data_IF_132645956567
#
_entry.id   IF_132645956567
#
_cell.length_a   1.000
_cell.length_b   1.000
_cell.length_c   1.000
_cell.angle_alpha   90.00
_cell.angle_beta   90.00
_cell.angle_gamma   90.00
#
_symmetry.space_group_name_H-M   'P 1'
#
loop_
_entity.id
_entity.type
_entity.pdbx_description
1 polymer ?
#
# COMPACT_ATOMS: atom_id res chain seq x y z
N UNK A 1 7.64 -10.26 -29.28
CA UNK A 1 6.70 -9.22 -28.81
C UNK A 1 7.24 -8.00 -28.89
N UNK A 2 6.35 -7.06 -29.02
CA UNK A 2 6.64 -5.31 -28.60
C UNK A 2 6.61 -5.07 -27.32
N UNK A 3 7.25 -4.78 -26.44
CA UNK A 3 7.23 -4.45 -24.78
C UNK A 3 5.99 -3.69 -24.95
N UNK A 4 5.46 -2.68 -25.54
CA UNK A 4 4.15 -1.96 -24.75
C UNK A 4 3.38 -3.15 -25.26
N UNK A 5 2.92 -4.22 -26.10
CA UNK A 5 1.73 -4.79 -26.27
C UNK A 5 2.12 -6.48 -24.51
N UNK A 6 3.39 -6.58 -24.23
CA UNK A 6 3.58 -7.11 -23.26
C UNK A 6 2.87 -6.66 -21.98
N UNK A 7 3.16 -5.09 -21.60
CA UNK A 7 2.79 -4.73 -20.93
C UNK A 7 1.14 -4.39 -21.43
N UNK A 8 0.62 -4.01 -21.97
CA UNK A 8 -1.30 -4.24 -22.43
C UNK A 8 -1.93 -5.75 -22.16
N UNK A 9 -0.81 -6.73 -21.82
CA UNK A 9 -1.78 -7.93 -21.99
C UNK A 9 -1.47 -7.83 -20.25
N UNK A 10 -0.17 -7.57 -19.85
CA UNK A 10 0.07 -7.97 -18.14
C UNK A 10 -1.45 -7.02 -17.58
N UNK A 11 -1.50 -5.64 -17.69
CA UNK A 11 -2.57 -4.84 -17.29
C UNK A 11 -4.18 -4.95 -17.27
N UNK A 12 -4.41 -6.09 -18.79
CA UNK A 12 -5.15 -6.84 -18.55
C UNK A 12 -6.03 -8.01 -17.96
N UNK A 13 -4.89 -7.86 -17.09
CA UNK A 13 -4.77 -9.58 -16.29
C UNK A 13 -5.14 -8.63 -14.71
N UNK A 14 -5.18 -7.41 -14.48
CA UNK A 14 -4.82 -6.40 -13.27
C UNK A 14 -6.76 -6.71 -13.19
N UNK A 15 -7.15 -7.03 -12.34
CA UNK A 15 -9.04 -6.57 -11.73
C UNK A 15 -8.93 -6.24 -10.39
N UNK A 16 -10.04 -5.57 -10.57
CA UNK A 16 -10.97 -5.61 -9.01
C UNK A 16 -10.86 -7.34 -8.62
N UNK A 17 -10.44 -6.88 -6.73
CA UNK A 17 -10.21 -7.73 -6.39
C UNK A 17 -11.70 -7.75 -5.40
N UNK A 18 -12.00 -9.02 -6.24
CA UNK A 18 -13.80 -8.93 -6.53
C UNK A 18 -14.20 -9.75 -4.82
N UNK A 19 -13.11 -10.80 -4.46
CA UNK A 19 -13.07 -11.66 -2.98
C UNK A 19 -13.51 -10.70 -2.10
N UNK A 20 -12.47 -9.39 -1.91
CA UNK A 20 -12.48 -8.91 -0.80
C UNK A 20 -14.24 -7.70 -1.10
N UNK A 21 -14.45 -7.19 -2.40
CA UNK A 21 -15.72 -6.48 -2.29
C UNK A 21 -16.64 -7.46 -1.91
N UNK A 22 -16.87 -8.89 -2.16
CA UNK A 22 -17.75 -9.40 -2.26
C UNK A 22 -18.10 -9.81 -0.53
N UNK A 23 -16.87 -9.93 0.68
CA UNK A 23 -16.94 -9.96 1.72
C UNK A 23 -17.36 -9.38 2.49
N UNK A 24 -16.96 -8.04 1.97
CA UNK A 24 -17.26 -6.81 2.57
C UNK A 24 -19.14 -5.98 2.22
N UNK A 25 -19.33 -6.81 1.02
CA UNK A 25 -20.86 -6.46 0.88
C UNK A 25 -21.88 -7.42 1.88
N UNK A 26 -21.15 -8.60 1.99
CA UNK A 26 -21.84 -9.92 2.37
C UNK A 26 -22.04 -9.21 4.51
N UNK A 27 -20.72 -8.65 4.97
CA UNK A 27 -20.75 -8.11 6.25
C UNK A 27 -21.22 -7.27 6.53
N UNK A 28 -21.16 -6.12 5.47
CA UNK A 28 -21.74 -5.07 6.42
C UNK A 28 -22.91 -4.49 5.68
N UNK A 29 -23.55 -5.23 4.60
CA UNK A 29 -24.84 -5.09 3.91
C UNK A 29 -25.50 -6.15 3.52
N UNK A 30 -25.26 -7.12 4.17
CA UNK A 30 -25.92 -8.28 4.57
C UNK A 30 -25.79 -9.11 3.25
N UNK A 31 -25.31 -8.69 2.44
CA UNK A 31 -25.09 -8.99 0.87
C UNK A 31 -25.79 -8.10 -0.04
N UNK A 32 -26.77 -7.15 0.55
CA UNK A 32 -27.94 -6.58 -0.39
C UNK A 32 -26.61 -5.10 -0.98
N UNK A 33 -26.72 -5.58 -2.15
CA UNK A 33 -25.95 -5.02 -3.74
C UNK A 33 -26.72 -3.52 -3.83
N UNK A 34 -28.10 -3.16 -3.04
CA UNK A 34 -28.53 -2.07 -4.05
C UNK A 34 -28.32 -1.22 -2.14
N UNK A 35 -28.02 -1.71 -1.14
CA UNK A 35 -27.94 -1.10 -0.03
C UNK A 35 -26.38 -0.33 -0.42
N UNK A 36 -25.31 -1.47 -0.46
CA UNK A 36 -24.19 -1.37 -0.90
C UNK A 36 -23.76 0.05 -2.17
N UNK A 37 -24.36 -0.16 -2.67
CA UNK A 37 -24.66 0.89 -4.19
C UNK A 37 -25.59 2.21 -3.50
N UNK A 38 -26.10 2.45 -3.08
CA UNK A 38 -26.67 3.78 -2.62
C UNK A 38 -25.32 4.38 -0.80
N UNK A 39 -24.74 3.39 -0.41
CA UNK A 39 -23.59 3.76 0.90
C UNK A 39 -22.46 5.00 -0.19
N UNK A 40 -22.28 4.37 -1.40
CA UNK A 40 -21.38 5.56 -2.25
C UNK A 40 -21.47 6.95 -1.86
N UNK A 41 -20.92 7.43 -1.70
CA UNK A 41 -20.57 9.09 -1.71
C UNK A 41 -20.36 9.48 -2.98
N UNK A 42 -21.35 9.67 -4.10
CA UNK A 42 -21.02 10.33 -5.13
C UNK A 42 -21.52 11.37 -5.85
N UNK A 43 -21.83 12.55 -6.67
CA UNK A 43 -23.20 12.43 -6.96
C UNK A 43 -23.48 12.16 -8.23
N UNK A 44 -22.63 11.40 -9.10
CA UNK A 44 -23.14 10.19 -9.77
C UNK A 44 -23.18 8.87 -9.17
N UNK A 45 -24.19 8.30 -8.97
CA UNK A 45 -24.60 7.07 -8.04
C UNK A 45 -24.21 5.81 -9.82
N UNK A 46 -23.71 4.93 -9.02
CA UNK A 46 -23.49 3.70 -9.93
C UNK A 46 -24.93 3.28 -10.49
N UNK A 47 -25.27 2.62 -12.01
CA UNK A 47 -26.01 2.08 -11.99
C UNK A 47 -26.27 0.88 -11.51
N UNK A 48 -27.08 -0.22 -10.88
CA UNK A 48 -26.76 -1.38 -10.54
C UNK A 48 -26.02 -3.09 -11.14
N UNK A 49 -26.34 -2.48 -12.61
CA UNK A 49 -25.75 -3.31 -13.56
C UNK A 49 -23.92 -2.93 -13.23
N UNK A 50 -23.66 -2.12 -12.51
CA UNK A 50 -22.29 -1.65 -12.57
C UNK A 50 -21.74 -2.39 -11.75
N UNK A 51 -22.42 -2.28 -10.56
CA UNK A 51 -21.83 -2.98 -9.01
C UNK A 51 -22.11 -4.05 -9.35
N UNK A 52 -23.17 -4.90 -9.68
CA UNK A 52 -23.12 -6.61 -10.23
C UNK A 52 -22.11 -7.01 -10.95
N UNK A 53 -21.37 -5.63 -11.87
CA UNK A 53 -20.39 -6.59 -12.75
C UNK A 53 -19.20 -6.44 -11.65
N UNK A 54 -19.17 -5.43 -10.92
CA UNK A 54 -17.61 -5.83 -9.53
C UNK A 54 -17.61 -6.85 -8.89
N UNK A 55 -19.09 -7.08 -8.16
CA UNK A 55 -18.75 -8.85 -7.86
C UNK A 55 -18.75 -10.20 -8.52
N UNK A 56 -18.81 -10.11 -10.24
CA UNK A 56 -19.32 -10.52 -10.74
C UNK A 56 -17.60 -11.69 -11.02
N UNK A 57 -18.16 -12.82 -10.98
CA UNK A 57 -16.80 -13.55 -11.45
C UNK A 57 -16.69 -12.79 -12.96
N UNK A 58 -17.51 -13.08 -13.59
CA UNK A 58 -17.29 -13.46 -15.45
C UNK A 58 -16.33 -11.80 -15.70
N UNK A 59 -16.78 -10.63 -15.03
CA UNK A 59 -16.67 -9.21 -15.25
C UNK A 59 -14.59 -9.21 -14.59
N UNK A 60 -14.00 -8.85 -15.82
CA UNK A 60 -12.39 -8.88 -15.60
C UNK A 60 -11.94 -7.72 -15.73
N UNK A 61 -12.79 -6.68 -15.65
CA UNK A 61 -12.39 -4.68 -15.80
C UNK A 61 -12.44 -4.50 -14.26
N UNK A 62 -11.84 -2.95 -14.47
CA UNK A 62 -11.62 -2.13 -13.54
C UNK A 62 -12.34 -0.90 -13.46
N UNK A 63 -12.64 -0.25 -12.73
CA UNK A 63 -13.68 1.09 -12.84
C UNK A 63 -13.33 1.80 -14.08
N UNK A 64 -14.01 2.73 -14.18
CA UNK A 64 -13.71 3.73 -15.84
C UNK A 64 -12.79 4.48 -15.62
N UNK A 65 -12.71 4.82 -14.25
CA UNK A 65 -11.63 6.06 -13.84
C UNK A 65 -11.14 6.11 -12.22
N UNK A 66 -10.54 6.78 -11.99
CA UNK A 66 -9.70 6.74 -10.82
C UNK A 66 -10.84 7.23 -9.42
N UNK A 67 -11.60 8.49 -10.12
CA UNK A 67 -12.47 8.57 -8.81
C UNK A 67 -13.27 7.26 -8.27
N UNK A 68 -13.91 6.34 -9.09
CA UNK A 68 -14.89 5.47 -8.61
C UNK A 68 -14.03 4.69 -7.39
N UNK A 69 -12.70 4.46 -7.92
CA UNK A 69 -12.01 3.66 -6.88
C UNK A 69 -11.81 4.07 -5.82
N UNK A 70 -11.26 5.45 -5.34
CA UNK A 70 -11.75 6.01 -4.17
C UNK A 70 -12.45 6.22 -4.13
N UNK A 71 -13.85 6.68 -4.18
CA UNK A 71 -15.35 6.15 -3.72
C UNK A 71 -15.09 4.76 -3.18
N UNK A 72 -14.95 3.66 -3.98
CA UNK A 72 -15.24 2.19 -3.26
C UNK A 72 -13.92 2.15 -2.32
N UNK A 73 -12.64 2.30 -2.50
CA UNK A 73 -11.93 2.37 -1.02
C UNK A 73 -12.70 3.41 0.43
N UNK A 74 -12.59 4.34 -0.04
CA UNK A 74 -14.05 4.76 1.22
C UNK A 74 -14.80 4.22 1.79
N UNK A 75 -15.68 3.90 1.05
CA UNK A 75 -16.87 3.04 1.86
C UNK A 75 -16.69 1.75 2.18
N UNK A 76 -15.34 1.23 1.51
CA UNK A 76 -14.89 -0.04 2.45
C UNK A 76 -14.08 -0.07 3.42
N UNK A 77 -13.68 1.38 3.74
CA UNK A 77 -12.50 1.93 4.56
C UNK A 77 -11.17 1.37 4.44
N UNK A 78 -10.67 1.04 3.45
CA UNK A 78 -9.58 0.44 2.69
C UNK A 78 -8.69 1.40 2.10
N UNK A 79 -7.53 1.19 1.85
CA UNK A 79 -6.61 1.84 1.02
C UNK A 79 -7.07 1.23 -0.58
N UNK A 80 -7.12 1.98 -1.86
CA UNK A 80 -7.17 2.16 -2.62
C UNK A 80 -6.51 0.69 -3.39
N UNK A 81 -5.44 0.36 -3.38
CA UNK A 81 -4.41 -0.59 -3.74
C UNK A 81 -4.82 -2.15 -3.39
N UNK A 82 -6.11 -2.18 -2.40
CA UNK A 82 -6.17 -3.43 -1.77
C UNK A 82 -7.77 -3.82 -2.91
N UNK A 83 -8.45 -2.78 -3.13
CA UNK A 83 -8.80 -3.27 -4.97
C UNK A 83 -8.65 -3.41 -5.86
N UNK A 84 -7.21 -3.58 -5.97
CA UNK A 84 -6.37 -4.29 -7.05
C UNK A 84 -6.03 -5.83 -6.81
N UNK A 85 -6.75 -7.07 -7.68
CA UNK A 85 -6.74 -7.59 -7.61
C UNK A 85 -5.36 -8.36 -8.79
N UNK A 86 -3.95 -8.01 -8.69
CA UNK A 86 -2.85 -8.35 -9.44
C UNK A 86 -1.84 -9.50 -8.95
N UNK A 87 -2.57 -10.56 -9.84
CA UNK A 87 -1.47 -12.01 -9.92
C UNK A 87 0.24 -11.39 -9.50
N UNK A 88 0.25 -12.77 -9.09
CA UNK A 88 2.24 -12.67 -8.48
C UNK A 88 2.78 -12.83 -9.64
N UNK A 89 3.05 -13.19 -10.36
CA UNK A 89 3.70 -13.36 -12.39
C UNK A 89 3.63 -12.03 -12.68
N UNK A 90 2.11 -11.35 -12.84
CA UNK A 90 2.27 -10.04 -13.42
C UNK A 90 3.12 -9.02 -12.73
N UNK A 91 2.63 -8.87 -11.42
CA UNK A 91 3.29 -8.25 -10.29
C UNK A 91 5.17 -8.30 -10.49
N UNK A 92 5.55 -9.28 -10.21
CA UNK A 92 6.83 -9.60 -10.66
C UNK A 92 7.39 -8.77 -11.79
N UNK A 93 7.04 -9.02 -13.08
CA UNK A 93 6.92 -8.53 -14.44
C UNK A 93 6.72 -7.43 -14.26
N UNK A 94 6.06 -6.95 -13.72
CA UNK A 94 5.49 -5.62 -13.94
C UNK A 94 6.87 -4.50 -12.98
N UNK A 95 7.16 -4.95 -11.64
CA UNK A 95 8.69 -4.40 -11.28
C UNK A 95 9.33 -4.53 -12.10
N UNK A 96 9.79 -5.39 -12.82
CA UNK A 96 11.36 -5.42 -13.36
C UNK A 96 11.11 -4.59 -14.64
N UNK A 97 9.64 -4.65 -15.54
CA UNK A 97 10.10 -3.55 -17.14
C UNK A 97 9.36 -2.65 -16.51
N UNK A 98 8.39 -2.11 -15.60
CA UNK A 98 7.68 -0.71 -15.98
C UNK A 98 7.92 -0.16 -14.60
N UNK A 99 8.49 0.98 -14.71
CA UNK A 99 9.13 2.10 -13.37
C UNK A 99 8.01 1.84 -12.45
N UNK A 100 7.64 2.30 -11.46
CA UNK A 100 6.48 2.51 -10.87
C UNK A 100 5.79 3.97 -10.65
N UNK A 101 6.70 4.69 -11.24
CA UNK A 101 6.50 6.34 -11.93
C UNK A 101 6.00 6.30 -13.34
N UNK A 102 5.74 5.14 -14.56
CA UNK A 102 5.47 5.44 -15.35
C UNK A 102 3.81 6.07 -15.58
N UNK A 103 3.30 6.38 -16.99
CA UNK A 103 2.65 6.65 -16.95
C UNK A 103 0.77 5.52 -17.23
N UNK A 104 0.65 5.91 -15.71
CA UNK A 104 -0.41 4.46 -15.54
C UNK A 104 -1.25 4.43 -16.27
N UNK A 105 -1.84 6.03 -16.52
CA UNK A 105 -3.11 6.23 -17.22
C UNK A 105 -3.25 5.93 -18.15
N UNK A 106 -2.10 6.07 -18.76
CA UNK A 106 -2.12 5.42 -20.48
C UNK A 106 -2.52 4.18 -20.38
N UNK A 107 -2.45 3.26 -19.99
CA UNK A 107 -2.94 1.85 -20.08
C UNK A 107 -4.97 1.74 -19.34
N UNK A 108 -5.14 2.14 -18.31
CA UNK A 108 -6.32 2.26 -17.83
C UNK A 108 -6.66 3.42 -17.04
N UNK A 109 -7.43 4.30 -16.79
CA UNK A 109 -8.24 5.50 -16.22
C UNK A 109 -7.55 5.48 -14.82
N UNK A 110 -7.77 4.31 -14.35
CA UNK A 110 -8.08 3.78 -12.63
C UNK A 110 -6.65 3.77 -12.37
N UNK A 111 -5.75 2.97 -13.29
CA UNK A 111 -4.11 2.91 -12.79
C UNK A 111 -3.66 4.47 -12.63
N UNK A 112 -4.04 5.13 -12.89
CA UNK A 112 -3.43 6.61 -12.91
C UNK A 112 -3.30 6.81 -11.17
N UNK A 113 -3.66 6.73 -9.78
CA UNK A 113 -3.80 6.21 -8.94
C UNK A 113 -2.35 5.92 -8.85
N UNK A 114 -1.27 4.71 -9.11
CA UNK A 114 -0.19 4.61 -9.15
C UNK A 114 1.08 5.52 -9.62
N UNK A 115 0.35 6.24 -11.08
CA UNK A 115 1.18 7.18 -11.23
C UNK A 115 1.85 8.58 -10.16
N UNK A 116 0.32 8.68 -9.34
CA UNK A 116 0.18 9.57 -8.61
C UNK A 116 0.75 9.44 -6.93
N UNK A 117 0.99 7.92 -6.67
CA UNK A 117 1.33 7.23 -5.43
C UNK A 117 2.77 7.32 -5.42
N UNK A 118 3.10 6.96 -6.48
CA UNK A 118 4.68 6.34 -6.77
C UNK A 118 5.74 7.39 -8.18
N UNK A 119 4.46 8.57 -7.73
CA UNK A 119 5.25 9.69 -8.78
C UNK A 119 6.28 10.13 -7.91
N UNK A 120 7.89 10.59 -8.05
CA UNK A 120 9.00 11.36 -8.00
C UNK A 120 8.23 12.50 -7.08
N UNK A 121 8.33 13.02 -6.00
CA UNK A 121 8.42 14.07 -5.50
C UNK A 121 9.16 15.12 -4.93
N UNK A 122 9.91 15.73 -4.88
CA UNK A 122 10.26 17.30 -4.21
C UNK A 122 10.18 17.43 -2.84
N UNK A 123 8.25 17.42 -2.59
CA UNK A 123 8.09 18.27 -1.42
C UNK A 123 7.46 17.18 -0.66
N UNK A 124 6.35 17.12 -0.93
CA UNK A 124 5.53 16.00 0.16
C UNK A 124 5.43 14.20 -0.89
N UNK A 125 5.62 13.58 -0.04
CA UNK A 125 5.40 12.66 -0.20
C UNK A 125 4.65 11.66 0.75
N UNK A 126 3.96 10.94 0.74
CA UNK A 126 2.96 10.19 -0.22
C UNK A 126 1.59 12.23 -0.66
N UNK A 127 1.73 12.19 -1.71
CA UNK A 127 0.77 13.14 -2.23
C UNK A 127 -0.60 13.18 -1.26
N UNK A 128 -1.01 14.64 -0.67
CA UNK A 128 -1.86 14.42 0.21
C UNK A 128 -3.55 14.72 -0.06
N UNK A 129 -3.52 15.00 -1.66
CA UNK A 129 -4.63 14.91 -2.50
C UNK A 129 -4.90 13.48 -2.78
N UNK A 130 -4.60 12.36 -2.85
CA UNK A 130 -4.79 10.83 -2.48
C UNK A 130 -5.28 10.90 -1.43
N UNK A 131 -5.06 11.00 -0.49
CA UNK A 131 -5.79 11.11 1.36
C UNK A 131 -6.55 11.59 1.07
N UNK A 132 -6.80 12.65 0.34
CA UNK A 132 -8.36 13.65 0.91
C UNK A 132 -9.43 13.01 0.18
N UNK A 133 -9.09 12.26 -1.40
CA UNK A 133 -10.04 11.34 -1.98
C UNK A 133 -10.63 10.51 -1.42
N UNK A 134 -9.86 9.94 -0.25
CA UNK A 134 -10.50 8.84 0.73
C UNK A 134 -11.52 9.01 1.76
N UNK A 135 -11.17 10.62 1.91
CA UNK A 135 -11.92 11.22 3.29
C UNK A 135 -10.85 11.18 4.16
N UNK A 136 -9.36 10.78 4.14
CA UNK A 136 -8.53 10.41 5.43
C UNK A 136 -7.47 11.32 5.46
N UNK A 137 -6.37 11.42 5.66
CA UNK A 137 -5.27 12.11 6.13
C UNK A 137 -3.94 11.04 6.35
N UNK A 138 -2.86 11.25 5.49
CA UNK A 138 -2.07 10.44 5.80
C UNK A 138 -1.02 10.21 6.83
N UNK A 139 -0.89 9.64 7.75
CA UNK A 139 -0.12 8.80 8.79
C UNK A 139 1.63 8.52 8.32
N UNK A 140 2.64 9.47 8.69
CA UNK A 140 3.81 9.56 8.41
C UNK A 140 4.47 9.36 9.96
N UNK A 141 5.54 8.23 9.37
CA UNK A 141 6.87 8.41 10.48
C UNK A 141 8.30 8.27 9.85
N UNK A 142 8.57 9.17 10.06
CA UNK A 142 9.85 9.75 9.48
C UNK A 142 10.81 8.72 10.31
N UNK A 143 12.01 8.63 9.68
CA UNK A 143 13.67 7.83 10.09
C UNK A 143 14.79 8.38 8.95
N UNK A 144 15.88 8.57 10.58
CA UNK A 144 16.37 9.38 9.70
C UNK A 144 18.08 8.30 9.62
N UNK A 145 18.80 8.05 8.67
CA UNK A 145 19.82 7.06 8.76
C UNK A 145 21.04 8.14 8.40
N UNK A 146 22.18 8.43 9.33
CA UNK A 146 23.39 9.06 9.05
C UNK A 146 24.37 8.08 8.92
N UNK A 147 24.41 7.82 7.63
CA UNK A 147 25.93 7.39 6.99
C UNK A 147 27.31 7.38 8.01
N UNK A 148 27.17 8.65 8.83
CA UNK A 148 28.36 8.39 9.30
C UNK A 148 29.09 8.12 10.69
N UNK A 149 27.73 7.52 10.77
CA UNK A 149 27.75 6.87 12.35
C UNK A 149 27.87 5.66 12.51
N UNK A 150 27.09 4.52 11.00
CA UNK A 150 26.73 3.40 10.88
C UNK A 150 26.65 3.00 9.97
N UNK A 151 27.29 2.21 8.32
CA UNK A 151 27.13 2.04 7.02
C UNK A 151 26.79 0.74 6.76
N UNK A 152 26.04 0.34 5.91
CA UNK A 152 26.01 -1.04 5.47
C UNK A 152 24.83 -2.08 6.16
N UNK A 153 24.29 -1.55 6.93
CA UNK A 153 23.74 -1.99 8.24
C UNK A 153 22.04 -2.82 7.91
N UNK A 154 22.02 -3.76 8.08
CA UNK A 154 20.45 -3.61 8.54
C UNK A 154 19.66 -3.12 9.13
N UNK A 155 18.74 -2.60 9.72
CA UNK A 155 17.82 -1.72 10.44
C UNK A 155 16.74 -2.50 10.80
N UNK A 156 16.56 -2.60 11.80
CA UNK A 156 15.28 -3.20 12.61
C UNK A 156 14.15 -2.40 12.61
N UNK A 157 12.88 -2.27 12.50
CA UNK A 157 11.69 -2.06 12.62
C UNK A 157 11.12 -2.33 13.12
N UNK A 158 10.19 -1.85 14.11
CA UNK A 158 8.90 -2.23 14.83
C UNK A 158 7.59 -1.46 14.05
N UNK A 159 6.52 -1.92 13.89
CA UNK A 159 5.59 -1.63 13.64
C UNK A 159 3.98 -2.00 14.39
N UNK A 160 2.89 -1.02 14.69
CA UNK A 160 2.11 -1.64 15.85
C UNK A 160 0.16 -1.07 14.89
N UNK A 161 0.35 -1.75 14.38
CA UNK A 161 -1.22 -1.48 13.83
C UNK A 161 -2.65 -1.39 14.67
N UNK A 162 -2.24 -1.78 16.07
CA UNK A 162 -3.43 -2.12 16.83
C UNK A 162 -3.10 -1.22 17.84
N UNK A 163 -2.04 0.00 18.39
CA UNK A 163 -2.24 0.40 19.54
C UNK A 163 -2.76 1.56 19.75
N UNK A 164 -3.22 1.99 18.67
CA UNK A 164 -4.70 2.88 18.58
C UNK A 164 -5.93 2.72 18.32
N UNK A 165 -5.97 1.64 17.60
CA UNK A 165 -7.52 0.40 17.87
C UNK A 165 -7.81 -0.39 18.74
N UNK A 166 -8.45 0.01 19.53
CA UNK A 166 -9.12 -1.33 20.58
C UNK A 166 -10.10 -2.25 19.72
N UNK A 167 -9.94 -3.83 19.60
CA UNK A 167 -10.71 -4.39 18.30
C UNK A 167 -11.66 -4.69 18.88
N UNK A 168 -11.58 -4.91 20.49
CA UNK A 168 -12.76 -5.36 21.08
C UNK A 168 -13.96 -4.22 21.56
N UNK A 169 -13.84 -2.78 21.24
CA UNK A 169 -14.69 -1.89 21.23
C UNK A 169 -15.02 -1.36 19.70
N UNK A 170 -14.53 -1.94 18.77
CA UNK A 170 -15.15 -1.82 17.56
C UNK A 170 -16.17 -2.58 17.40
N UNK A 171 -16.66 -2.36 16.45
CA UNK A 171 -18.15 -2.87 15.93
C UNK A 171 -17.81 -3.94 14.91
N UNK A 172 -18.01 -5.13 14.34
CA UNK A 172 -17.44 -6.65 13.82
C UNK A 172 -16.81 -6.07 12.27
N UNK A 173 -17.77 -5.53 12.02
CA UNK A 173 -17.49 -4.33 10.42
C UNK A 173 -16.12 -3.41 10.69
N UNK A 174 -16.14 -2.80 11.40
CA UNK A 174 -14.54 -2.24 11.62
C UNK A 174 -13.35 -3.15 11.94
N UNK A 175 -13.83 -4.02 13.03
CA UNK A 175 -12.82 -4.95 13.35
C UNK A 175 -12.46 -5.66 11.78
N UNK A 176 -12.89 -5.80 11.07
CA UNK A 176 -12.56 -6.94 9.77
C UNK A 176 -11.97 -5.98 8.93
N UNK A 177 -12.31 -4.65 8.46
CA UNK A 177 -11.84 -4.00 7.49
C UNK A 177 -10.13 -3.41 8.04
N UNK A 178 -10.02 -3.06 9.32
CA UNK A 178 -9.29 -2.85 9.97
C UNK A 178 -7.86 -4.46 9.83
N UNK A 179 -8.36 -5.07 9.71
CA UNK A 179 -7.50 -6.42 9.20
C UNK A 179 -6.96 -6.53 8.05
N UNK A 180 -7.14 -5.30 7.26
CA UNK A 180 -6.39 -5.10 5.68
C UNK A 180 -5.60 -3.78 5.78
N UNK A 181 -4.28 -3.55 5.93
CA UNK A 181 -3.90 -2.34 6.31
C UNK A 181 -2.58 -2.38 5.08
N UNK A 182 -2.03 -1.17 4.54
CA UNK A 182 -0.83 -0.91 3.45
C UNK A 182 -0.06 -0.02 4.32
N UNK A 183 1.57 -0.07 4.73
CA UNK A 183 2.42 0.94 4.68
C UNK A 183 3.17 1.27 3.38
N UNK A 184 3.18 1.68 2.85
CA UNK A 184 4.22 2.67 1.94
C UNK A 184 5.41 2.93 2.30
N UNK A 185 6.64 2.39 1.74
CA UNK A 185 7.99 2.86 2.15
C UNK A 185 8.65 3.68 1.08
N UNK A 186 9.42 4.82 1.26
CA UNK A 186 10.28 5.99 0.59
C UNK A 186 11.16 6.14 1.14
N UNK A 187 12.39 6.65 0.40
CA UNK A 187 13.61 7.16 0.58
C UNK A 187 13.70 8.32 -0.08
N UNK A 188 14.45 9.37 0.13
CA UNK A 188 15.55 10.41 -0.18
C UNK A 188 16.77 10.39 0.37
N UNK A 189 17.57 10.82 -0.76
CA UNK A 189 18.90 11.22 -0.32
C UNK A 189 19.03 12.30 0.53
N UNK A 190 19.46 12.37 1.81
CA UNK A 190 19.86 13.35 2.34
C UNK A 190 21.51 14.16 2.54
N UNK A 191 21.83 15.51 2.64
CA UNK A 191 23.04 16.25 3.28
C UNK A 191 23.22 16.25 5.06
N UNK A 192 23.90 15.90 5.79
CA UNK A 192 24.02 15.80 7.05
C UNK A 192 24.88 17.02 7.49
N UNK A 193 24.07 18.13 7.71
CA UNK A 193 25.02 19.55 8.23
C UNK A 193 25.01 19.32 9.68
N UNK A 194 26.60 20.05 10.21
CA UNK A 194 26.12 20.06 11.83
C UNK A 194 24.67 21.11 12.44
N UNK A 195 24.07 21.54 11.82
CA UNK A 195 22.95 22.33 11.94
C UNK A 195 21.59 22.12 11.40
N UNK A 196 21.56 21.19 10.34
CA UNK A 196 20.22 20.68 9.72
C UNK A 196 20.18 19.62 8.81
N UNK A 197 19.52 19.04 8.68
CA UNK A 197 19.24 18.15 7.48
C UNK A 197 18.26 18.55 6.41
N UNK A 198 19.33 18.37 4.99
CA UNK A 198 18.83 18.71 4.00
C UNK A 198 18.79 18.17 2.68
N UNK A 199 17.90 17.68 2.27
CA UNK A 199 17.47 16.97 1.28
C UNK A 199 17.88 17.10 0.12
N UNK A 200 18.16 15.96 -0.86
CA UNK A 200 18.97 16.25 -1.80
C UNK A 200 18.26 15.95 -3.05
N UNK A 201 17.27 15.02 -3.23
CA UNK A 201 16.16 14.75 -3.98
C UNK A 201 15.03 14.34 -3.95
N UNK A 202 14.73 13.55 -5.16
CA UNK A 202 13.07 13.72 -4.49
C UNK A 202 12.54 12.09 -4.06
N UNK A 203 11.44 11.87 -3.16
CA UNK A 203 11.27 10.54 -2.55
C UNK A 203 11.34 9.42 -3.38
N UNK A 204 11.86 8.48 -3.59
CA UNK A 204 11.64 7.46 -3.92
C UNK A 204 10.92 6.32 -3.43
N UNK A 205 9.77 5.88 -4.11
CA UNK A 205 9.40 4.24 -3.88
C UNK A 205 10.45 3.48 -3.60
N UNK A 206 10.33 2.95 -1.98
CA UNK A 206 11.15 1.48 -2.17
C UNK A 206 10.20 0.40 -1.64
N UNK A 207 9.46 0.37 -1.06
CA UNK A 207 8.82 -0.82 -1.23
C UNK A 207 7.07 -0.64 -0.37
N UNK A 208 6.31 -1.88 -0.09
CA UNK A 208 5.23 -1.66 0.82
C UNK A 208 4.86 -3.16 1.54
N UNK A 209 4.57 -2.49 2.78
CA UNK A 209 4.55 -3.41 3.70
C UNK A 209 2.93 -3.89 3.45
N UNK A 210 2.05 -5.16 3.83
CA UNK A 210 0.93 -5.46 3.57
C UNK A 210 0.69 -6.32 4.25
N UNK A 211 -0.82 -6.11 5.30
CA UNK A 211 -1.43 -6.98 5.80
C UNK A 211 -2.45 -7.29 5.45
N UNK A 212 -3.38 -8.89 5.29
CA UNK A 212 -4.25 -9.38 4.95
C UNK A 212 -4.63 -10.10 6.38
N UNK A 213 -5.74 -10.11 6.04
CA UNK A 213 -6.04 -11.31 7.37
C UNK A 213 -5.62 -12.79 7.23
N UNK A 214 -4.54 -12.91 6.88
CA UNK A 214 -3.86 -14.68 6.60
C UNK A 214 -2.65 -14.62 6.03
N UNK A 215 -2.33 -13.16 5.72
CA UNK A 215 -0.64 -12.97 5.81
C UNK A 215 -0.13 -11.72 5.83
N UNK A 216 1.14 -11.47 6.04
CA UNK A 216 2.13 -10.52 5.99
C UNK A 216 2.88 -10.73 4.74
N UNK A 217 2.65 -9.61 3.96
CA UNK A 217 3.58 -9.64 2.88
C UNK A 217 4.58 -7.94 2.82
N UNK A 218 6.37 -8.37 2.19
CA UNK A 218 6.81 -7.61 2.21
C UNK A 218 7.14 -7.24 0.71
N UNK A 219 7.07 -6.28 0.15
CA UNK A 219 7.22 -5.92 -1.27
C UNK A 219 7.69 -4.81 -1.87
N UNK A 220 9.12 -5.35 -2.43
CA UNK A 220 9.75 -4.14 -3.62
C UNK A 220 9.56 -3.76 -4.56
N UNK A 221 10.26 -2.57 -5.04
CA UNK A 221 9.75 -2.27 -5.98
C UNK A 221 10.93 -2.41 -7.06
N UNK A 222 11.63 -3.47 -7.27
CA UNK A 222 12.35 -4.31 -7.91
C UNK A 222 12.36 -5.66 -7.51
N UNK A 223 10.95 -6.22 -7.46
CA UNK A 223 10.49 -7.32 -7.63
C UNK A 223 10.16 -8.73 -6.43
N UNK A 224 11.46 -8.33 -5.45
CA UNK A 224 11.40 -8.63 -4.29
C UNK A 224 10.39 -9.05 -3.58
N UNK A 225 9.35 -10.38 -3.16
CA UNK A 225 8.74 -10.11 -1.83
C UNK A 225 8.63 -11.49 -1.19
N UNK A 226 8.60 -11.18 0.21
CA UNK A 226 8.76 -12.29 1.24
C UNK A 226 7.04 -12.43 1.82
N UNK A 227 6.82 -13.62 2.46
CA UNK A 227 5.42 -14.00 2.57
C UNK A 227 5.82 -14.57 3.89
N UNK A 228 4.86 -14.02 5.48
CA UNK A 228 4.43 -14.94 6.56
C UNK A 228 3.02 -15.16 6.55
N UNK A 229 2.87 -16.13 7.32
CA UNK A 229 1.37 -16.01 7.77
C UNK A 229 1.06 -15.09 8.70
N UNK A 230 0.13 -14.17 8.66
CA UNK A 230 -0.38 -13.18 9.74
C UNK A 230 -1.33 -13.84 10.93
N UNK A 231 -0.87 -13.68 11.47
CA UNK A 231 -1.70 -14.46 12.99
C UNK A 231 -2.31 -13.64 13.85
N UNK A 232 -3.51 -14.00 14.15
CA UNK A 232 -4.80 -13.43 14.71
C UNK A 232 -4.66 -12.26 15.78
N UNK A 233 -3.41 -12.72 16.74
CA UNK A 233 -3.46 -12.00 17.77
C UNK A 233 -1.85 -10.95 17.30
N UNK A 234 -1.68 -10.69 16.27
CA UNK A 234 -0.66 -9.80 15.95
C UNK A 234 -1.00 -7.97 15.77
N UNK A 235 0.13 -8.42 16.70
CA UNK A 235 -0.01 -6.97 17.62
C UNK A 235 1.39 -5.79 17.27
N UNK A 236 1.98 -6.39 16.83
CA UNK A 236 3.51 -6.09 16.44
C UNK A 236 4.21 -7.13 15.26
N UNK A 237 4.65 -5.70 14.36
CA UNK A 237 5.03 -6.47 12.76
C UNK A 237 6.81 -6.28 12.69
N UNK A 238 7.61 -7.11 12.97
CA UNK A 238 8.73 -6.83 12.99
C UNK A 238 9.85 -6.76 11.66
N UNK A 239 10.06 -5.53 10.81
CA UNK A 239 10.53 -5.71 9.89
C UNK A 239 11.65 -5.18 9.61
N UNK A 240 12.76 -5.25 8.45
CA UNK A 240 14.11 -5.12 8.35
C UNK A 240 14.14 -4.61 7.13
N UNK A 241 14.89 -3.22 6.99
CA UNK A 241 15.67 -2.37 5.71
C UNK A 241 17.09 -2.38 5.95
N UNK A 242 17.93 -2.85 4.81
CA UNK A 242 19.29 -2.58 4.29
C UNK A 242 19.64 -0.91 3.96
N UNK A 243 20.08 -0.12 5.23
CA UNK A 243 20.83 0.86 5.48
C UNK A 243 21.92 1.27 4.45
N UNK A 244 22.41 1.81 2.92
CA UNK A 244 23.14 2.11 2.26
C UNK A 244 24.73 2.57 2.90
N UNK A 245 25.64 2.95 2.38
CA UNK A 245 26.44 3.62 2.58
C UNK A 245 26.23 5.20 2.26
N UNK A 246 24.88 5.63 1.38
CA UNK A 246 24.60 6.98 1.84
C UNK A 246 23.59 7.02 3.29
N UNK A 247 23.64 8.83 3.39
CA UNK A 247 22.32 9.20 4.37
C UNK A 247 21.03 9.40 3.61
N UNK A 248 20.38 9.22 4.88
CA UNK A 248 18.71 8.96 3.88
C UNK A 248 17.97 9.49 4.93
N UNK A 249 16.90 9.91 4.38
CA UNK A 249 15.00 9.80 5.24
C UNK A 249 14.01 8.91 4.78
N UNK A 250 14.31 8.07 5.12
CA UNK A 250 13.42 6.94 5.45
C UNK A 250 12.16 7.55 5.66
N UNK A 251 10.47 7.38 4.69
CA UNK A 251 9.20 7.42 5.16
C UNK A 251 8.61 6.27 5.07
N UNK A 252 8.05 6.40 5.80
CA UNK A 252 6.36 5.16 6.31
C UNK A 252 5.12 5.89 6.13
N UNK A 253 4.61 5.66 5.49
CA UNK A 253 3.02 6.37 5.23
C UNK A 253 2.19 5.18 5.34
N UNK A 254 0.89 5.58 5.61
CA UNK A 254 -0.76 4.59 5.70
C UNK A 254 -1.62 5.58 5.64
N UNK A 255 -2.84 5.23 5.17
CA UNK A 255 -3.89 5.72 5.40
C UNK A 255 -4.70 5.31 7.12
N UNK A 256 -4.40 4.51 6.79
CA UNK A 256 -4.66 4.00 8.13
C UNK A 256 -3.66 4.56 10.06
N UNK A 257 -3.93 4.48 10.97
CA UNK A 257 -2.89 4.70 12.00
C UNK A 257 -2.24 3.66 12.50
N UNK A 258 -0.59 3.68 12.44
CA UNK A 258 -0.22 3.24 13.03
C UNK A 258 0.98 4.42 14.09
N UNK A 259 1.74 3.03 14.82
CA UNK A 259 2.95 3.67 15.55
C UNK A 259 4.26 3.20 15.03
N UNK A 260 5.31 3.23 15.23
CA UNK A 260 6.70 2.80 14.34
C UNK A 260 7.67 3.55 15.12
N UNK A 261 8.71 2.31 15.52
CA UNK A 261 10.21 2.77 15.74
C UNK A 261 11.00 1.78 15.34
N UNK A 262 12.24 2.43 15.36
CA UNK A 262 13.91 1.86 15.08
C UNK A 262 14.09 1.01 16.43
N UNK A 263 14.14 0.01 16.25
CA UNK A 263 15.14 -0.75 16.86
C UNK A 263 16.45 -1.25 17.10
N UNK A 264 17.16 -1.24 18.03
CA UNK A 264 18.53 -1.30 18.11
C UNK A 264 19.35 -2.14 17.92
N UNK A 265 18.42 -3.30 17.88
CA UNK A 265 18.75 -5.43 17.77
C UNK A 265 17.77 -5.59 17.47
N UNK A 266 17.82 -6.80 16.88
CA UNK A 266 16.33 -7.85 16.46
C UNK A 266 16.63 -8.50 17.77
N UNK A 267 15.62 -8.42 18.67
CA UNK A 267 15.24 -9.84 19.37
C UNK A 267 15.31 -10.88 18.22
N UNK A 268 15.96 -12.25 18.97
CA UNK A 268 16.13 -13.37 18.04
C UNK A 268 14.86 -14.37 17.23
N UNK A 269 14.78 -13.84 16.04
CA UNK A 269 13.44 -14.53 15.40
C UNK A 269 12.45 -14.50 15.93
N UNK A 270 11.30 -13.25 15.88
CA UNK A 270 10.41 -13.32 16.05
C UNK A 270 9.44 -13.91 15.29
N UNK A 271 8.38 -14.60 15.60
CA UNK A 271 7.85 -15.42 14.36
C UNK A 271 6.98 -14.10 13.38
N UNK A 272 7.52 -13.37 13.21
CA UNK A 272 6.48 -12.04 12.78
C UNK A 272 7.66 -11.21 11.80
N UNK A 273 9.12 -11.46 11.60
CA UNK A 273 10.18 -11.26 11.12
C UNK A 273 10.37 -10.82 9.87
N UNK A 274 10.13 -10.12 9.16
CA UNK A 274 10.25 -9.76 7.38
C UNK A 274 11.44 -9.01 7.18
N UNK A 275 12.11 -9.29 6.18
CA UNK A 275 13.46 -8.97 5.80
C UNK A 275 13.90 -8.15 4.34
N UNK A 276 14.56 -7.10 4.59
CA UNK A 276 15.30 -6.71 3.13
C UNK A 276 16.31 -6.30 3.20
N UNK A 277 17.17 -6.90 2.33
CA UNK A 277 18.62 -7.12 1.88
C UNK A 277 18.94 -6.49 0.56
N UNK A 278 19.73 -5.45 -0.23
CA UNK A 278 19.40 -4.76 -1.38
C UNK A 278 21.11 -3.44 -0.71
N UNK A 279 22.02 -4.22 -1.76
CA UNK A 279 22.87 -2.34 -1.44
C UNK A 279 22.21 -1.74 -2.38
N UNK A 280 21.67 0.04 -1.72
CA UNK A 280 21.95 1.06 -2.22
C UNK A 280 23.21 1.45 -2.98
#
# INVERSE_FOLDING_TARGET
MNQEARIKTWISRIQLNKVLIKDTIDQNFDGNLSSFGRSLESDELPHRKTILRWVSPQYTGLPKGVKRLFELAQLMDLDPFFLFDIPEDVFSEICHVLPWNAPWGKYHKCLSYFQTLFGLSHHNWPPQELAEETGETWKIQDFIHNARLEQNKYQAFKLWPEKIYDLNKMNAIEAFNRKYQIWYLAFRDIQLTHVQVQPLGFWRPFGMLIRTPTELRLLNFLGLEQRIPCPDSLQEIDFSLYLGAGSAEFRIASLHDFDFSAADAHAENPPTSLYFGFSL
#
